data_IF_986852451413
#
_entry.id   IF_986852451413
#
_cell.length_a   1.000
_cell.length_b   1.000
_cell.length_c   1.000
_cell.angle_alpha   90.00
_cell.angle_beta   90.00
_cell.angle_gamma   90.00
#
_symmetry.space_group_name_H-M   'P 1'
#
loop_
_entity.id
_entity.type
_entity.pdbx_description
1 polymer ?
#
# COMPACT_ATOMS: atom_id res chain seq x y z
N UNK A 1 9.89 3.57 -11.58
CA UNK A 1 11.10 3.35 -10.71
C UNK A 1 11.38 1.99 -10.97
N UNK A 2 12.51 1.50 -11.42
CA UNK A 2 12.93 -0.12 -11.60
C UNK A 2 12.94 -0.33 -9.76
N UNK A 3 12.02 -1.35 -9.34
CA UNK A 3 12.36 -1.97 -7.98
C UNK A 3 13.59 -2.24 -7.85
N UNK A 4 14.25 -1.60 -6.85
CA UNK A 4 15.78 -1.95 -6.33
C UNK A 4 16.10 -3.90 -6.35
N UNK A 5 16.41 -4.25 -7.22
CA UNK A 5 16.67 -5.45 -6.46
C UNK A 5 18.03 -5.73 -5.19
N UNK A 6 18.14 -4.62 -4.86
CA UNK A 6 18.95 -4.24 -3.69
C UNK A 6 18.09 -4.98 -2.00
N UNK A 7 18.35 -5.79 -1.39
CA UNK A 7 17.41 -5.74 -0.31
C UNK A 7 18.37 -4.99 0.64
N UNK A 8 17.11 -4.51 1.83
CA UNK A 8 17.66 -3.94 3.18
C UNK A 8 18.93 -4.59 3.89
N UNK A 9 19.84 -4.17 4.38
CA UNK A 9 20.90 -4.26 4.95
C UNK A 9 20.73 -5.48 6.24
N UNK A 10 19.67 -5.63 6.69
CA UNK A 10 19.32 -6.03 7.90
C UNK A 10 17.88 -7.09 7.30
N UNK A 11 18.11 -7.33 5.98
CA UNK A 11 16.96 -8.23 5.34
C UNK A 11 16.63 -9.48 6.28
N UNK A 12 17.93 -10.38 6.40
CA UNK A 12 17.34 -11.29 7.67
C UNK A 12 16.29 -11.09 8.83
N UNK A 13 16.32 -9.77 9.33
CA UNK A 13 15.48 -9.90 10.51
C UNK A 13 14.00 -9.72 9.95
N UNK A 14 13.78 -8.96 8.80
CA UNK A 14 12.53 -9.02 8.40
C UNK A 14 11.73 -10.19 7.90
N UNK A 15 12.77 -11.08 7.19
CA UNK A 15 12.63 -11.93 6.43
C UNK A 15 12.14 -13.27 8.07
N UNK A 16 12.93 -13.26 8.79
CA UNK A 16 12.50 -14.02 10.69
C UNK A 16 11.30 -13.36 11.45
N UNK A 17 11.02 -12.17 10.97
CA UNK A 17 9.60 -11.69 11.44
C UNK A 17 8.13 -12.09 10.36
N UNK A 18 8.42 -11.84 8.66
CA UNK A 18 7.63 -12.25 7.99
C UNK A 18 7.37 -13.81 8.34
N UNK A 19 8.45 -14.57 8.61
CA UNK A 19 8.09 -16.07 9.08
C UNK A 19 7.66 -16.22 10.31
N UNK A 20 7.99 -15.31 11.10
CA UNK A 20 7.14 -16.07 12.58
C UNK A 20 5.93 -15.33 12.56
N UNK A 21 5.33 -14.04 11.62
CA UNK A 21 4.45 -14.07 11.76
C UNK A 21 3.12 -14.50 10.68
N UNK A 22 3.76 -15.32 10.20
CA UNK A 22 2.99 -16.14 8.90
C UNK A 22 2.41 -14.94 7.81
N UNK A 23 3.46 -14.10 7.75
CA UNK A 23 3.27 -13.16 6.37
C UNK A 23 3.23 -14.05 5.10
N UNK A 24 2.23 -13.64 4.35
CA UNK A 24 1.93 -14.98 2.98
C UNK A 24 2.07 -13.97 2.27
N UNK A 25 1.41 -13.32 2.09
CA UNK A 25 1.21 -12.20 0.80
C UNK A 25 1.09 -10.42 1.26
N UNK A 26 1.34 -9.79 0.32
CA UNK A 26 0.95 -8.19 -0.15
C UNK A 26 -0.30 -8.35 -0.66
N UNK A 27 -1.03 -6.89 -0.72
CA UNK A 27 -2.40 -7.22 -1.54
C UNK A 27 -2.12 -5.61 -2.18
N UNK A 28 -2.25 -5.23 -3.02
CA UNK A 28 -3.00 -4.38 -4.24
C UNK A 28 -4.41 -4.58 -4.28
N UNK A 29 -4.76 -3.51 -4.41
CA UNK A 29 -6.57 -3.52 -4.89
C UNK A 29 -6.00 -2.47 -5.92
N UNK A 30 -6.66 -2.90 -7.28
CA UNK A 30 -7.38 -1.72 -8.42
C UNK A 30 -8.31 -2.05 -8.71
N UNK A 31 -8.53 -1.48 -10.09
CA UNK A 31 -10.06 -1.18 -10.92
C UNK A 31 -9.95 -2.59 -12.55
N UNK A 32 -10.38 -3.56 -12.27
CA UNK A 32 -10.41 -4.26 -13.11
C UNK A 32 -9.98 -3.69 -14.90
N UNK A 33 -10.41 -2.71 -15.15
CA UNK A 33 -10.54 -2.22 -16.35
C UNK A 33 -8.40 -1.89 -16.29
N UNK A 34 -7.67 -1.76 -15.44
CA UNK A 34 -6.50 -1.79 -15.21
C UNK A 34 -5.59 -2.86 -15.36
N UNK A 35 -6.02 -4.07 -15.55
CA UNK A 35 -6.06 -5.46 -15.49
C UNK A 35 -5.20 -5.64 -16.99
N UNK A 36 -6.13 -5.60 -18.18
CA UNK A 36 -5.39 -5.65 -19.06
C UNK A 36 -3.75 -4.63 -19.80
N UNK A 37 -3.73 -3.38 -19.32
CA UNK A 37 -2.45 -2.48 -19.39
C UNK A 37 -1.50 -3.28 -18.17
N UNK A 38 -1.60 -3.59 -16.88
CA UNK A 38 -0.66 -4.85 -15.94
C UNK A 38 -0.32 -6.09 -16.78
N UNK A 39 -1.21 -6.49 -17.33
CA UNK A 39 -0.96 -7.80 -18.03
C UNK A 39 0.18 -7.61 -19.21
N UNK A 40 -0.22 -6.86 -19.93
CA UNK A 40 0.33 -6.43 -20.98
C UNK A 40 2.36 -5.72 -20.84
N UNK A 41 2.09 -4.90 -19.66
CA UNK A 41 3.74 -4.63 -18.88
C UNK A 41 4.46 -5.29 -18.44
N UNK A 42 3.38 -6.89 -17.75
CA UNK A 42 3.72 -7.63 -16.97
C UNK A 42 4.51 -6.81 -15.47
N UNK A 43 3.85 -5.65 -15.43
CA UNK A 43 4.20 -4.84 -14.07
C UNK A 43 3.13 -3.75 -13.74
N UNK A 44 3.00 -3.43 -12.35
CA UNK A 44 1.98 -2.45 -11.66
C UNK A 44 3.13 -1.45 -11.72
N UNK A 45 2.95 0.19 -11.93
CA UNK A 45 3.42 0.80 -12.07
C UNK A 45 2.90 2.16 -10.94
N UNK A 46 4.00 2.64 -10.41
CA UNK A 46 3.77 3.99 -9.30
C UNK A 46 3.06 5.26 -10.31
N UNK A 47 2.13 6.13 -9.40
CA UNK A 47 1.71 7.18 -10.36
C UNK A 47 2.50 8.01 -10.91
N UNK A 48 3.75 8.11 -10.95
CA UNK A 48 4.50 8.86 -11.02
C UNK A 48 4.92 8.74 -12.44
N UNK A 49 5.37 6.96 -12.51
CA UNK A 49 5.54 6.02 -13.68
C UNK A 49 4.90 6.19 -14.83
N UNK A 50 3.42 6.08 -14.34
CA UNK A 50 2.23 6.26 -15.33
C UNK A 50 2.25 7.60 -16.00
N UNK A 51 2.13 8.73 -15.25
CA UNK A 51 2.10 10.08 -15.57
C UNK A 51 3.66 10.23 -16.91
N UNK A 52 4.87 9.57 -16.80
CA UNK A 52 6.01 9.55 -16.95
C UNK A 52 5.78 8.87 -18.86
N UNK A 53 5.17 7.57 -18.56
CA UNK A 53 4.74 6.41 -19.70
C UNK A 53 3.23 7.66 -20.37
N UNK A 54 2.47 8.05 -19.63
CA UNK A 54 1.73 8.86 -20.21
C UNK A 54 1.86 10.31 -21.52
N UNK A 55 3.11 10.75 -20.94
CA UNK A 55 3.79 11.79 -21.54
C UNK A 55 4.99 10.94 -23.31
N UNK A 56 5.25 9.68 -22.71
CA UNK A 56 6.11 9.39 -23.74
C UNK A 56 4.84 8.18 -24.63
N UNK A 57 4.05 7.86 -24.31
CA UNK A 57 3.27 7.39 -25.21
C UNK A 57 1.28 7.92 -24.88
N UNK A 58 1.03 8.78 -25.64
CA UNK A 58 -0.02 9.63 -25.26
C UNK A 58 -1.29 8.83 -25.86
N UNK A 59 -1.14 7.68 -26.53
CA UNK A 59 -2.22 6.58 -26.62
C UNK A 59 -2.31 5.69 -25.51
N UNK A 60 -1.55 5.63 -24.62
CA UNK A 60 -1.98 4.41 -23.27
C UNK A 60 -2.99 5.39 -22.32
N UNK A 61 -4.55 4.21 -23.03
CA UNK A 61 -5.47 4.78 -21.76
C UNK A 61 -4.82 4.60 -20.58
N UNK A 62 -5.23 5.47 -19.75
CA UNK A 62 -5.35 5.11 -18.22
C UNK A 62 -6.21 4.88 -17.69
N UNK A 63 -7.12 4.02 -16.71
CA UNK A 63 -8.26 4.48 -16.08
C UNK A 63 -7.85 4.64 -15.34
N UNK A 64 -7.96 6.40 -14.33
CA UNK A 64 -7.33 6.65 -13.11
C UNK A 64 -8.75 7.06 -12.43
N UNK A 65 -9.44 5.39 -11.92
CA UNK A 65 -10.49 5.80 -10.48
C UNK A 65 -9.89 6.62 -9.60
N UNK A 66 -8.52 6.55 -9.28
CA UNK A 66 -7.68 7.55 -8.08
C UNK A 66 -7.85 8.64 -8.27
N UNK A 67 -7.80 9.28 -9.74
CA UNK A 67 -7.52 10.60 -10.24
C UNK A 67 -8.74 11.29 -9.20
N UNK A 68 -9.99 10.92 -9.76
CA UNK A 68 -11.28 11.87 -8.89
C UNK A 68 -11.45 11.82 -7.48
N UNK A 69 -10.17 11.13 -6.88
CA UNK A 69 -10.47 11.15 -5.19
C UNK A 69 -9.28 11.44 -4.48
N UNK A 70 -7.96 11.64 -5.31
CA UNK A 70 -6.61 11.90 -4.71
C UNK A 70 -5.72 12.21 -5.56
N UNK A 71 -6.31 13.57 -6.47
CA UNK A 71 -5.38 13.88 -7.39
C UNK A 71 -4.70 14.74 -7.11
N UNK A 72 -3.77 14.19 -5.81
CA UNK A 72 -2.97 15.10 -4.70
C UNK A 72 -1.80 14.50 -3.90
N UNK A 73 -2.07 13.10 -4.12
CA UNK A 73 -0.93 12.25 -3.29
C UNK A 73 -0.63 12.81 -2.28
N UNK A 74 -1.35 13.15 -0.92
CA UNK A 74 -1.58 13.64 -0.33
C UNK A 74 -0.26 13.23 1.05
N UNK A 75 -0.07 12.12 0.65
CA UNK A 75 1.82 11.39 1.13
C UNK A 75 2.42 11.65 0.71
N UNK A 76 2.72 12.52 -0.72
CA UNK A 76 3.92 12.76 -0.92
C UNK A 76 4.68 11.31 -2.08
N UNK A 77 4.01 10.60 -1.47
CA UNK A 77 4.81 8.64 -2.07
C UNK A 77 4.42 8.67 -3.63
N UNK A 78 4.18 9.65 -4.51
CA UNK A 78 4.11 9.21 -6.21
C UNK A 78 4.67 8.27 -6.84
N UNK A 79 5.90 8.27 -6.30
CA UNK A 79 6.89 7.03 -7.05
C UNK A 79 6.61 5.48 -6.09
N UNK A 80 5.96 5.35 -5.21
CA UNK A 80 5.97 4.10 -4.52
C UNK A 80 4.00 3.79 -4.69
N UNK A 81 4.35 2.49 -4.64
CA UNK A 81 2.83 1.92 -4.90
C UNK A 81 2.46 1.39 -3.55
N UNK A 82 1.34 1.37 -3.03
CA UNK A 82 0.76 1.27 -1.80
C UNK A 82 0.47 -0.30 -1.76
N UNK A 83 0.98 -1.00 -0.83
CA UNK A 83 0.52 -2.59 -0.76
C UNK A 83 -0.11 -2.95 0.97
N UNK A 84 -1.03 -3.62 1.03
CA UNK A 84 -1.11 -3.71 2.69
C UNK A 84 -1.07 -5.27 3.06
N UNK A 85 -0.55 -5.40 4.07
CA UNK A 85 -0.24 -7.19 4.83
C UNK A 85 -1.49 -8.20 4.96
N UNK A 86 -1.48 -8.96 3.89
CA UNK A 86 -2.21 -10.18 4.37
C UNK A 86 -3.29 -9.90 3.79
N UNK A 87 -4.49 -8.42 4.07
CA UNK A 87 -5.71 -8.29 3.55
C UNK A 87 -5.92 -6.88 3.12
N UNK A 88 -6.35 -6.33 2.30
CA UNK A 88 -6.75 -5.17 1.60
C UNK A 88 -7.01 -4.41 2.25
N UNK A 89 -6.87 -2.94 2.31
CA UNK A 89 -7.06 -1.55 3.15
C UNK A 89 -8.66 -1.38 2.38
N UNK A 90 -9.78 -2.47 3.28
CA UNK A 90 -11.05 -2.58 3.11
C UNK A 90 -11.87 -1.16 3.18
N UNK A 91 -11.26 -0.34 4.17
CA UNK A 91 -11.92 0.89 4.29
C UNK A 91 -11.64 1.68 2.68
N UNK A 92 -10.23 1.70 2.34
CA UNK A 92 -10.54 2.39 1.36
C UNK A 92 -10.93 2.04 -0.54
N UNK A 93 -10.62 0.68 -0.58
CA UNK A 93 -11.40 0.13 -1.29
C UNK A 93 -12.88 0.29 -1.40
N UNK A 94 -13.90 0.46 -0.14
CA UNK A 94 -15.18 0.03 -0.21
C UNK A 94 -15.35 1.87 -0.36
N UNK A 95 -14.64 2.71 -0.35
CA UNK A 95 -14.64 4.25 -0.13
C UNK A 95 -14.96 4.51 -1.85
N UNK A 96 -13.61 3.80 -2.78
CA UNK A 96 -13.60 3.83 -3.57
C UNK A 96 -14.42 3.33 -4.76
N UNK A 97 -14.59 1.80 -4.47
CA UNK A 97 -16.02 0.89 -4.94
C UNK A 97 -17.44 2.31 -4.67
N UNK A 98 -17.32 2.58 -3.39
CA UNK A 98 -18.87 3.24 -3.59
C UNK A 98 -18.76 4.81 -4.25
N UNK A 99 -17.36 4.76 -4.15
CA UNK A 99 -17.65 6.31 -5.56
C UNK A 99 -17.23 6.60 -7.11
N UNK A 100 -16.79 4.77 -7.59
CA UNK A 100 -16.93 4.62 -8.67
C UNK A 100 -18.58 4.52 -9.12
N UNK A 101 -18.63 5.34 -10.12
CA UNK A 101 -19.98 5.20 -10.82
C UNK A 101 -20.24 4.32 -12.28
N UNK A 102 -18.72 3.57 -12.11
CA UNK A 102 -18.55 2.66 -13.23
C UNK A 102 -19.71 1.21 -13.10
N UNK A 103 -20.75 1.23 -13.94
CA UNK A 103 -22.22 0.15 -13.81
C UNK A 103 -21.16 -0.85 -14.73
N UNK A 104 -20.37 -0.94 -15.62
CA UNK A 104 -19.26 -1.95 -16.32
C UNK A 104 -17.91 -1.69 -15.22
N UNK A 105 -17.77 -3.10 -15.14
CA UNK A 105 -16.39 -3.90 -14.31
C UNK A 105 -16.17 -3.59 -12.61
N UNK A 106 -15.42 -4.07 -12.05
CA UNK A 106 -15.14 -4.12 -10.31
C UNK A 106 -14.19 -4.17 -9.97
N UNK A 107 -13.70 -3.85 -8.72
CA UNK A 107 -12.51 -3.92 -8.27
C UNK A 107 -11.82 -5.85 -8.18
N UNK A 108 -10.79 -5.44 -8.41
CA UNK A 108 -9.53 -6.76 -8.14
C UNK A 108 -8.64 -6.29 -6.73
N UNK A 109 -8.25 -7.67 -6.03
CA UNK A 109 -7.04 -7.82 -5.18
C UNK A 109 -5.77 -8.92 -6.57
N UNK A 110 -4.86 -7.90 -6.53
CA UNK A 110 -3.55 -8.46 -6.72
C UNK A 110 -2.82 -9.24 -5.32
N UNK A 111 -2.41 -10.73 -5.25
CA UNK A 111 -1.58 -10.98 -4.66
C UNK A 111 -0.21 -11.03 -5.08
N UNK A 112 1.05 -10.18 -4.11
CA UNK A 112 2.20 -10.01 -4.29
C UNK A 112 2.50 -10.70 -3.20
N UNK A 113 4.13 -11.42 -3.78
CA UNK A 113 5.21 -12.02 -2.50
C UNK A 113 5.77 -10.88 -1.74
N UNK A 114 5.45 -11.10 -0.52
CA UNK A 114 5.97 -10.69 0.88
C UNK A 114 7.62 -10.19 0.64
N UNK A 115 8.32 -11.04 -0.55
CA UNK A 115 9.55 -10.90 -0.54
C UNK A 115 10.02 -9.17 -0.50
N UNK A 116 8.80 -8.62 -1.25
CA UNK A 116 8.96 -6.91 -1.34
C UNK A 116 9.07 -6.34 -0.32
N UNK A 117 8.53 -6.77 1.39
CA UNK A 117 9.19 -5.91 2.58
C UNK A 117 10.63 -6.06 2.68
N UNK A 118 11.29 -6.88 1.77
CA UNK A 118 13.23 -6.67 2.21
C UNK A 118 13.58 -6.33 1.22
N UNK A 119 12.50 -5.25 0.27
CA UNK A 119 13.28 -4.46 -0.44
C UNK A 119 13.97 -3.47 0.28
N UNK A 120 15.06 -2.58 -0.02
CA UNK A 120 15.34 -1.80 0.40
C UNK A 120 15.02 -0.37 0.02
N UNK A 121 13.83 -0.28 -0.94
CA UNK A 121 13.02 1.42 -0.90
C UNK A 121 11.64 0.33 -0.63
N UNK A 122 11.32 -0.23 -0.09
CA UNK A 122 10.00 -0.47 0.54
C UNK A 122 9.75 0.58 1.99
N UNK A 123 8.69 1.02 2.09
CA UNK A 123 8.33 1.78 3.49
C UNK A 123 7.91 1.48 4.22
N UNK A 124 7.39 1.56 5.56
CA UNK A 124 6.05 1.38 6.08
C UNK A 124 5.85 2.48 6.83
N UNK A 125 4.21 2.30 6.63
CA UNK A 125 3.17 3.50 7.70
C UNK A 125 2.17 2.47 8.43
N UNK A 126 2.39 3.25 9.89
CA UNK A 126 1.13 2.43 10.41
C UNK A 126 -0.15 2.50 10.44
N UNK A 127 -0.50 3.72 9.68
CA UNK A 127 -1.83 3.55 8.63
C UNK A 127 -1.71 4.37 8.08
N UNK A 128 -2.83 5.02 7.23
CA UNK A 128 -2.62 5.28 5.84
C UNK A 128 -1.87 6.91 5.84
N UNK A 129 -1.26 6.69 4.91
CA UNK A 129 0.41 7.10 4.49
C UNK A 129 -0.02 9.11 4.46
N UNK A 130 -1.18 8.77 3.93
CA UNK A 130 -1.53 10.53 3.42
C UNK A 130 -2.03 11.28 5.17
N UNK A 131 -1.98 10.14 5.98
CA UNK A 131 -2.85 10.68 7.73
C UNK A 131 -1.34 11.59 8.25
N UNK A 132 -1.85 12.28 8.65
CA UNK A 132 -1.22 13.22 9.54
C UNK A 132 -0.31 12.54 10.66
N UNK A 133 -1.08 11.27 11.56
CA UNK A 133 -0.45 11.14 12.59
C UNK A 133 0.35 9.66 11.93
N UNK A 134 0.28 9.07 10.69
CA UNK A 134 1.16 8.47 9.73
C UNK A 134 2.65 9.32 9.58
N UNK A 135 2.32 10.67 8.78
CA UNK A 135 3.51 11.53 8.83
C UNK A 135 4.27 11.95 10.14
N UNK A 136 3.51 11.93 11.11
CA UNK A 136 4.23 12.20 12.24
C UNK A 136 5.20 11.27 12.93
N UNK A 137 4.57 9.99 12.60
CA UNK A 137 5.02 8.87 12.98
C UNK A 137 6.36 8.81 12.49
N UNK A 138 6.09 9.11 10.72
CA UNK A 138 7.56 8.43 10.05
C UNK A 138 6.87 7.36 9.08
N UNK A 139 7.43 7.29 8.01
CA UNK A 139 7.22 7.01 7.11
C UNK A 139 8.54 6.15 6.40
N UNK A 140 9.16 5.15 7.11
CA UNK A 140 10.45 4.83 6.58
C UNK A 140 10.39 3.02 6.41
N UNK A 141 11.73 2.88 5.90
CA UNK A 141 12.15 1.40 5.43
C UNK A 141 12.81 0.78 7.26
N UNK A 142 12.65 1.25 8.06
CA UNK A 142 13.61 0.63 8.91
C UNK A 142 12.65 -0.21 9.37
N UNK A 143 13.10 -1.97 10.56
CA UNK A 143 12.72 -2.77 11.12
C UNK A 143 12.02 -2.09 12.14
N UNK A 144 12.42 -1.21 12.58
CA UNK A 144 11.27 -0.56 13.76
C UNK A 144 10.34 -0.02 13.02
N UNK A 145 10.08 0.50 12.07
CA UNK A 145 8.86 0.91 11.43
C UNK A 145 8.02 -0.09 11.10
N UNK A 146 8.45 -1.21 10.46
CA UNK A 146 8.23 -2.95 10.03
C UNK A 146 7.08 -3.75 11.29
N UNK A 147 7.62 -3.35 12.72
CA UNK A 147 7.19 -4.09 13.86
C UNK A 147 5.90 -2.91 14.56
N UNK A 148 6.40 -1.77 14.01
CA UNK A 148 5.16 -1.19 14.39
C UNK A 148 3.83 -1.25 14.08
N UNK A 149 3.61 -1.65 13.09
CA UNK A 149 2.53 -2.08 11.57
C UNK A 149 1.51 -3.32 13.17
N UNK A 150 2.45 -3.47 13.96
CA UNK A 150 2.23 -4.59 14.73
C UNK A 150 1.74 -4.74 16.34
N UNK A 151 1.92 -3.06 16.49
CA UNK A 151 2.10 -2.77 18.42
C UNK A 151 0.73 -2.37 18.62
N UNK A 152 1.21 -3.00 19.97
CA UNK A 152 -0.29 -3.84 20.94
C UNK A 152 -1.39 -2.34 20.80
N UNK A 153 -1.38 -1.01 20.54
CA UNK A 153 -1.83 0.05 20.58
C UNK A 153 -1.30 1.03 19.49
N UNK A 154 -2.01 1.45 18.50
CA UNK A 154 -0.91 2.23 17.69
C UNK A 154 -3.08 3.68 17.61
N UNK A 155 -2.81 4.95 17.28
CA UNK A 155 -2.82 5.97 16.64
C UNK A 155 -3.79 5.80 15.03
N UNK A 156 -4.73 6.02 15.11
CA UNK A 156 -5.47 5.74 13.89
C UNK A 156 -6.18 7.23 13.79
N UNK A 157 -6.46 7.78 12.26
CA UNK A 157 -7.50 8.57 11.98
C UNK A 157 -6.41 10.23 11.89
N UNK A 158 -7.45 11.30 12.25
CA UNK A 158 -6.60 12.42 12.10
C UNK A 158 -6.21 12.76 13.26
N UNK A 159 -5.48 14.36 13.28
CA UNK A 159 -5.06 14.67 14.61
C UNK A 159 -5.93 15.00 15.56
N UNK A 160 -7.27 15.85 14.64
CA UNK A 160 -8.37 16.24 15.50
C UNK A 160 -9.19 15.08 15.62
N UNK A 161 -9.17 14.14 15.38
CA UNK A 161 -10.42 13.08 15.47
C UNK A 161 -9.74 11.67 15.70
N UNK A 162 -8.43 11.21 16.07
CA UNK A 162 -7.52 10.10 16.42
C UNK A 162 -8.57 9.09 17.50
N UNK A 163 -8.31 8.09 17.07
CA UNK A 163 -8.61 6.96 17.97
C UNK A 163 -7.38 5.85 18.56
N UNK A 164 -7.53 5.49 19.37
CA UNK A 164 -6.46 4.84 19.66
C UNK A 164 -7.20 2.71 19.46
N UNK A 165 -6.52 2.07 18.52
CA UNK A 165 -6.66 0.92 17.68
C UNK A 165 -5.97 0.13 18.71
N UNK A 166 -6.36 -1.02 19.06
CA UNK A 166 -5.81 -2.24 20.40
C UNK A 166 -5.67 -3.47 19.54
N UNK A 167 -4.35 -4.08 19.04
CA UNK A 167 -3.99 -5.73 18.69
C UNK A 167 -4.91 -6.77 19.13
N UNK A 168 -5.69 -6.43 20.73
CA UNK A 168 -6.35 -7.40 20.93
C UNK A 168 -7.01 -8.44 20.15
N UNK A 169 -6.86 -9.83 19.68
CA UNK A 169 -7.84 -10.52 19.30
C UNK A 169 -7.20 -10.61 17.71
N UNK A 170 -6.45 -9.64 17.45
CA UNK A 170 -5.92 -9.57 15.77
C UNK A 170 -5.03 -11.62 15.51
N UNK A 171 -5.29 -11.45 14.45
CA UNK A 171 -3.88 -12.52 14.34
C UNK A 171 -2.55 -12.17 13.99
N UNK A 172 -1.67 -12.86 14.27
CA UNK A 172 0.11 -12.09 14.10
C UNK A 172 0.14 -11.45 12.89
N UNK A 173 -0.48 -12.16 11.98
CA UNK A 173 0.00 -11.35 10.61
C UNK A 173 -0.68 -10.39 10.04
N UNK A 174 -1.71 -9.89 11.08
CA UNK A 174 -2.86 -8.57 10.92
C UNK A 174 -1.88 -7.29 11.31
N UNK A 175 -1.97 -6.16 10.66
CA UNK A 175 -1.64 -5.32 10.77
C UNK A 175 -2.68 -4.32 11.78
N UNK A 176 -2.49 -3.67 13.21
CA UNK A 176 -2.79 -3.19 14.12
C UNK A 176 -3.63 -2.08 13.55
N UNK A 177 -3.85 -1.61 12.44
CA UNK A 177 -4.36 -0.60 11.75
C UNK A 177 -4.88 -1.73 10.14
N UNK A 178 -5.90 -1.41 10.16
CA UNK A 178 -6.48 -1.71 8.24
C UNK A 178 -5.71 -1.27 7.46
N UNK A 179 -5.37 -0.09 7.81
CA UNK A 179 -4.65 0.91 6.89
C UNK A 179 -3.00 1.52 6.94
N UNK A 180 -2.83 0.53 7.67
CA UNK A 180 -1.37 0.50 7.74
C UNK A 180 -0.94 0.08 6.27
N UNK A 181 0.40 0.52 5.68
CA UNK A 181 1.18 0.24 4.11
C UNK A 181 2.22 0.54 4.21
#
# INVERSE_FOLDING_TARGET
>A
MIISNKNKEDAVRFEQEVQLRNIERLIHFTHTDNLLSIFEWGAIYSRKKLEDLSIEHPQLYMNDYVEVNDGLRLDNLQDYINLSIQYPNTFLLNRFRDRSNSSLGGWCLLEISPELILRSDSLFSIGNAASRLSKDHGICGTFENFQSLFSEKVLSGNVNNCRTLTRAGLAPNIPTDEQAE
#
